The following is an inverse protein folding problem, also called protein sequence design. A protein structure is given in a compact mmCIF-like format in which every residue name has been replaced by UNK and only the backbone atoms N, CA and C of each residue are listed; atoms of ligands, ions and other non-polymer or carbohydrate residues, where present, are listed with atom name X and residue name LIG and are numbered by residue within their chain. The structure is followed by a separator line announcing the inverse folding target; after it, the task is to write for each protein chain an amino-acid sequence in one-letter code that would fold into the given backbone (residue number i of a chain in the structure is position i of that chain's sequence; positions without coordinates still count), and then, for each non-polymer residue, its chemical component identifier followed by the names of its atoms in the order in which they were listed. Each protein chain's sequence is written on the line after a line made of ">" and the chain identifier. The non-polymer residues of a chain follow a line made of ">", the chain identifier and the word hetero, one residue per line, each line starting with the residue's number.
data_IF_490224694916
#
_entry.id   IF_490224694916
#
_cell.length_a   1.000
_cell.length_b   1.000
_cell.length_c   1.000
_cell.angle_alpha   90.00
_cell.angle_beta   90.00
_cell.angle_gamma   90.00
#
_symmetry.space_group_name_H-M   'P 1'
#
loop_
_entity.id
_entity.type
_entity.pdbx_description
1 polymer ?
#
# COMPACT_ATOMS: atom_id res chain seq x y z
N UNK A 1 -11.11 28.71 -6.07
CA UNK A 1 -9.79 28.48 -6.74
C UNK A 1 -9.84 27.62 -7.96
N UNK A 2 -8.95 27.22 -8.84
CA UNK A 2 -8.40 26.38 -9.81
C UNK A 2 -7.90 25.83 -8.87
N UNK A 3 -7.88 24.16 -9.19
CA UNK A 3 -7.13 22.78 -8.88
C UNK A 3 -6.04 22.99 -9.60
N UNK A 4 -4.67 23.49 -9.08
CA UNK A 4 -3.49 22.82 -10.16
C UNK A 4 -4.04 21.50 -11.30
N UNK A 5 -3.70 21.54 -12.48
CA UNK A 5 -3.43 20.82 -13.62
C UNK A 5 -2.89 19.54 -13.21
N UNK A 6 -3.31 18.29 -12.97
CA UNK A 6 -2.98 17.10 -12.51
C UNK A 6 -2.19 16.60 -13.66
N UNK A 7 -2.65 17.28 -14.90
CA UNK A 7 -1.62 16.93 -15.55
C UNK A 7 0.13 17.00 -15.82
N UNK A 8 0.61 16.42 -15.10
CA UNK A 8 2.15 16.22 -15.43
C UNK A 8 2.06 15.92 -17.08
N UNK A 9 2.96 16.57 -17.61
CA UNK A 9 3.74 16.24 -18.59
C UNK A 9 3.37 14.65 -18.79
N UNK A 10 3.38 14.14 -20.03
CA UNK A 10 3.78 12.82 -20.56
C UNK A 10 4.87 12.66 -20.19
N UNK A 11 5.51 11.62 -19.92
CA UNK A 11 6.96 10.98 -18.96
C UNK A 11 7.62 10.99 -20.60
N UNK A 12 8.41 12.40 -20.53
CA UNK A 12 9.33 12.30 -21.39
C UNK A 12 10.77 11.60 -21.03
N UNK A 13 10.89 11.35 -19.59
CA UNK A 13 11.79 10.74 -19.27
C UNK A 13 11.53 8.99 -19.52
N UNK A 14 12.10 8.27 -20.67
CA UNK A 14 12.52 6.92 -20.89
C UNK A 14 11.92 6.11 -19.26
N UNK A 15 10.69 5.47 -19.07
CA UNK A 15 10.78 4.33 -18.94
C UNK A 15 11.74 3.12 -18.26
N UNK A 16 12.56 3.18 -17.26
CA UNK A 16 14.26 2.25 -17.32
C UNK A 16 13.82 1.36 -16.27
N UNK A 17 14.52 0.15 -16.80
CA UNK A 17 14.60 -0.82 -16.02
C UNK A 17 15.73 -0.64 -15.07
N UNK A 18 16.58 0.17 -14.69
CA UNK A 18 17.52 0.33 -13.97
C UNK A 18 16.53 1.07 -12.78
N UNK A 19 15.94 2.00 -12.84
CA UNK A 19 14.79 3.10 -11.78
C UNK A 19 14.06 1.87 -11.43
N UNK A 20 13.09 1.00 -12.17
CA UNK A 20 12.14 0.22 -11.66
C UNK A 20 13.18 -0.95 -10.49
N UNK A 21 14.41 -1.32 -10.67
CA UNK A 21 14.82 -2.07 -10.06
C UNK A 21 15.69 -1.51 -8.87
N UNK A 22 15.95 -0.47 -8.50
CA UNK A 22 15.94 0.82 -7.65
C UNK A 22 14.93 0.30 -6.84
N UNK A 23 13.44 0.65 -6.99
CA UNK A 23 12.42 1.04 -6.74
C UNK A 23 12.21 -0.39 -6.18
N UNK A 24 12.24 -1.67 -6.77
CA UNK A 24 11.83 -2.90 -5.94
C UNK A 24 12.87 -3.12 -4.57
N UNK A 25 14.26 -2.61 -5.18
CA UNK A 25 15.24 -2.79 -3.82
C UNK A 25 15.00 -1.80 -2.55
N UNK A 26 14.48 -0.57 -2.99
CA UNK A 26 14.47 0.18 -1.94
C UNK A 26 13.33 -0.36 -1.07
N UNK A 27 11.93 -0.68 -1.66
CA UNK A 27 10.68 -1.44 -0.98
C UNK A 27 11.27 -2.86 -0.51
N UNK A 28 11.99 -3.89 -1.10
CA UNK A 28 12.61 -4.93 -0.12
C UNK A 28 13.51 -4.51 0.76
N UNK A 29 14.09 -3.27 1.28
CA UNK A 29 14.72 -2.80 1.87
C UNK A 29 13.76 -2.39 3.76
N UNK A 30 13.18 -1.63 2.53
CA UNK A 30 11.73 -0.95 3.91
C UNK A 30 10.66 -2.29 4.33
N UNK A 31 9.96 -3.00 3.59
CA UNK A 31 9.18 -3.81 4.23
C UNK A 31 9.47 -4.33 5.43
N UNK A 32 10.65 -4.58 6.10
CA UNK A 32 10.34 -5.25 7.30
C UNK A 32 10.27 -4.26 8.39
N UNK A 33 10.18 -3.12 8.06
CA UNK A 33 10.05 -1.45 8.55
C UNK A 33 8.28 -1.47 8.73
N UNK A 34 7.70 -1.94 7.96
CA UNK A 34 6.12 -1.62 7.75
C UNK A 34 5.44 -2.02 8.71
N UNK A 35 4.25 -1.51 9.09
CA UNK A 35 3.48 -1.86 10.49
C UNK A 35 2.35 -1.68 10.28
N UNK A 36 1.39 -2.62 11.08
CA UNK A 36 0.03 -2.42 11.04
C UNK A 36 -0.28 -1.05 11.60
N UNK A 37 -1.49 -0.24 11.09
CA UNK A 37 -2.07 0.82 11.70
C UNK A 37 -3.41 0.38 12.13
N UNK A 38 -4.05 1.14 12.73
CA UNK A 38 -5.37 0.99 13.39
C UNK A 38 -5.90 0.19 12.72
N UNK A 39 -7.18 -0.61 12.35
CA UNK A 39 -8.46 -0.93 11.39
C UNK A 39 -9.12 0.50 11.52
N UNK A 40 -9.93 0.32 9.95
CA UNK A 40 -10.85 0.80 9.67
C UNK A 40 -11.69 0.37 9.07
N UNK A 41 -12.40 0.33 10.24
CA UNK A 41 -13.94 -0.18 9.69
C UNK A 41 -14.57 0.58 8.62
N UNK A 42 -15.08 0.19 7.51
CA UNK A 42 -15.52 0.44 6.27
C UNK A 42 -17.07 -0.71 6.75
N UNK A 43 -18.29 -0.12 5.88
CA UNK A 43 -19.63 -0.89 5.56
C UNK A 43 -19.54 -1.99 5.07
N UNK A 44 -18.19 -2.04 3.79
CA UNK A 44 -18.30 -2.88 2.96
C UNK A 44 -16.78 -4.30 3.58
N UNK A 45 -15.87 -3.64 4.24
CA UNK A 45 -15.14 -4.76 5.15
C UNK A 45 -13.76 -3.90 6.04
N UNK A 46 -12.59 -4.55 6.50
CA UNK A 46 -11.69 -3.88 7.30
C UNK A 46 -10.61 -3.38 6.30
N UNK A 47 -10.20 -2.07 6.21
CA UNK A 47 -9.01 -1.81 5.69
C UNK A 47 -7.95 -1.41 6.94
N UNK A 48 -6.96 -2.07 6.37
CA UNK A 48 -5.76 -1.68 7.86
C UNK A 48 -4.37 -0.79 7.02
N UNK A 49 -4.82 0.16 7.44
CA UNK A 49 -3.24 0.96 7.02
C UNK A 49 -2.40 0.21 7.40
N UNK A 50 -1.13 0.19 6.40
CA UNK A 50 0.21 -0.23 6.45
C UNK A 50 1.19 1.30 6.46
N UNK A 51 1.66 1.15 7.79
CA UNK A 51 2.89 2.68 7.98
C UNK A 51 3.97 2.17 7.72
N UNK A 52 4.48 3.39 7.41
CA UNK A 52 5.98 3.58 6.77
C UNK A 52 6.85 4.23 8.08
N UNK A 53 7.34 4.41 8.94
CA UNK A 53 7.46 5.84 9.92
C UNK A 53 6.12 5.99 10.47
N UNK A 54 5.93 7.75 10.05
CA UNK A 54 4.49 8.35 10.39
C UNK A 54 3.93 7.95 9.12
N UNK A 55 3.70 7.58 8.31
CA UNK A 55 3.05 7.79 7.33
C UNK A 55 2.71 6.44 6.76
N UNK A 56 0.93 6.65 6.02
CA UNK A 56 0.74 5.14 5.22
C UNK A 56 1.35 4.78 4.44
N UNK A 57 1.69 4.14 3.71
CA UNK A 57 2.01 3.63 2.02
C UNK A 57 1.07 3.49 1.59
N UNK A 58 0.03 2.47 2.07
CA UNK A 58 -0.81 1.93 1.29
C UNK A 58 -2.28 1.18 2.58
N UNK A 59 -3.39 0.82 1.85
CA UNK A 59 -4.20 -0.19 2.60
C UNK A 59 -3.90 -1.34 2.60
N UNK A 60 -4.16 -2.84 3.68
CA UNK A 60 -4.30 -3.95 3.04
C UNK A 60 -6.05 -4.41 3.21
N UNK A 61 -6.18 -5.09 2.72
CA UNK A 61 -7.71 -5.08 2.76
C UNK A 61 -7.98 -6.66 3.44
N UNK A 62 -8.51 -6.55 4.70
CA UNK A 62 -8.62 -7.33 5.63
C UNK A 62 -9.96 -8.69 5.35
N UNK A 63 -9.67 -9.35 5.70
CA UNK A 63 -11.23 -10.59 5.81
C UNK A 63 -11.50 -10.79 6.93
N UNK A 64 -11.89 -10.15 8.12
CA UNK A 64 -11.84 -10.70 9.19
C UNK A 64 -12.75 -12.65 9.93
N UNK A 65 -13.25 -12.67 8.70
CA UNK A 65 -14.39 -13.84 8.81
C UNK A 65 -13.23 -15.14 8.14
N UNK A 66 -12.11 -14.63 7.09
CA UNK A 66 -11.37 -15.63 6.81
C UNK A 66 -10.10 -15.54 7.62
N UNK A 67 -9.83 -14.55 8.27
CA UNK A 67 -8.18 -14.19 8.65
C UNK A 67 -7.53 -14.13 7.85
N UNK A 68 -7.50 -13.46 6.77
CA UNK A 68 -6.46 -13.03 5.90
C UNK A 68 -6.73 -11.80 4.90
N UNK A 69 -5.54 -11.66 4.40
CA UNK A 69 -5.32 -10.28 3.84
C UNK A 69 -6.45 -10.57 2.27
N UNK A 70 -7.26 -9.73 1.47
CA UNK A 70 -8.32 -9.86 0.23
C UNK A 70 -7.17 -9.47 -0.83
N UNK A 71 -6.96 -10.22 -1.41
CA UNK A 71 -5.86 -9.91 -3.17
C UNK A 71 -6.73 -8.04 -3.53
N UNK A 72 -5.41 -7.20 -3.75
CA UNK A 72 -5.54 -6.27 -4.31
C UNK A 72 -6.57 -6.60 -5.76
N UNK A 73 -7.62 -5.84 -5.90
CA UNK A 73 -8.65 -5.82 -6.66
C UNK A 73 -9.74 -6.85 -6.60
N UNK A 74 -9.68 -7.73 -5.47
CA UNK A 74 -10.85 -8.29 -4.99
C UNK A 74 -12.29 -7.61 -4.51
N UNK A 75 -13.35 -7.62 -5.10
CA UNK A 75 -14.03 -7.42 -4.52
C UNK A 75 -14.56 -7.74 -2.87
N UNK A 76 -14.87 -6.53 -2.31
CA UNK A 76 -15.32 -6.86 -0.79
C UNK A 76 -16.47 -6.97 -0.07
N UNK A 77 -16.49 -7.97 0.78
CA UNK A 77 -18.09 -8.79 0.80
C UNK A 77 -18.18 -7.34 2.85
N UNK A 78 -19.73 -7.23 2.40
CA UNK A 78 -20.08 -6.43 3.42
C UNK A 78 -20.93 -7.52 4.75
N UNK A 79 -20.25 -7.32 6.04
CA UNK A 79 -21.15 -7.90 7.16
C UNK A 79 -20.47 -7.42 8.57
N UNK A 80 -21.39 -7.94 9.56
CA UNK A 80 -20.38 -8.07 10.88
C UNK A 80 -19.48 -8.26 11.17
N UNK A 81 -18.57 -8.04 11.66
CA UNK A 81 -16.89 -8.20 12.16
C UNK A 81 -16.88 -7.81 13.26
N UNK A 82 -15.93 -9.34 14.10
CA UNK A 82 -15.14 -8.92 14.26
C UNK A 82 -13.94 -8.22 14.95
N UNK A 83 -13.14 -7.22 15.76
CA UNK A 83 -12.30 -6.40 15.44
C UNK A 83 -11.05 -6.49 16.54
N UNK A 84 -11.27 -7.42 17.23
CA UNK A 84 -10.45 -7.70 18.66
C UNK A 84 -8.92 -8.60 17.51
N UNK A 85 -7.57 -8.31 17.87
CA UNK A 85 -6.53 -8.94 17.34
C UNK A 85 -6.63 -8.58 16.36
N UNK A 86 -7.14 -7.88 15.32
CA UNK A 86 -6.87 -7.77 13.62
C UNK A 86 -5.10 -7.42 13.84
N UNK A 87 -5.03 -6.24 14.54
CA UNK A 87 -3.73 -5.90 14.30
C UNK A 87 -2.71 -6.77 14.36
N UNK A 88 -2.51 -7.62 15.90
CA UNK A 88 -1.30 -8.37 15.51
C UNK A 88 -1.57 -9.57 14.23
N UNK A 89 -2.64 -10.32 13.89
CA UNK A 89 -3.15 -11.05 12.95
C UNK A 89 -2.45 -10.42 11.65
N UNK A 90 -2.08 -9.27 11.60
CA UNK A 90 -1.81 -8.08 10.73
C UNK A 90 -0.32 -8.00 10.48
N UNK A 91 0.20 -8.13 11.86
CA UNK A 91 2.01 -8.03 12.03
C UNK A 91 2.29 -9.06 11.41
N UNK A 92 1.70 -10.28 11.82
CA UNK A 92 1.97 -11.84 11.30
C UNK A 92 1.96 -11.86 9.76
N UNK A 93 0.95 -11.69 9.27
CA UNK A 93 1.02 -11.25 7.75
C UNK A 93 1.78 -10.26 7.24
N UNK A 94 2.25 -9.48 7.22
CA UNK A 94 3.29 -8.66 7.20
C UNK A 94 4.59 -8.96 7.18
N UNK A 95 4.70 -9.79 8.02
CA UNK A 95 5.90 -10.81 8.58
C UNK A 95 6.59 -11.99 7.06
N UNK A 96 5.59 -11.97 7.05
CA UNK A 96 5.70 -13.17 5.90
C UNK A 96 5.54 -12.76 4.57
N UNK A 97 5.40 -11.25 4.71
CA UNK A 97 5.33 -10.85 2.20
C UNK A 97 6.27 -10.62 1.88
N UNK A 98 6.48 -10.74 1.01
CA UNK A 98 7.80 -10.62 0.45
C UNK A 98 7.27 -9.81 -1.01
N UNK A 99 7.97 -8.67 -1.32
CA UNK A 99 8.02 -7.89 -2.55
C UNK A 99 8.46 -8.74 -3.79
N UNK A 100 7.91 -8.53 -4.87
CA UNK A 100 8.07 -9.18 -5.79
C UNK A 100 8.93 -8.91 -6.83
N UNK A 101 9.50 -9.64 -7.57
CA UNK A 101 10.49 -8.53 -8.11
C UNK A 101 10.46 -7.84 -9.61
N UNK A 102 9.20 -7.08 -9.54
CA UNK A 102 8.60 -6.21 -10.42
C UNK A 102 8.01 -4.84 -10.33
N UNK A 103 7.76 -4.26 -10.67
CA UNK A 103 7.17 -2.62 -10.57
C UNK A 103 6.37 -2.31 -11.79
N UNK A 104 4.87 -1.43 -11.85
CA UNK A 104 4.49 -1.06 -12.63
C UNK A 104 4.39 0.05 -12.99
N UNK A 105 4.81 1.01 -13.65
CA UNK A 105 4.94 2.80 -13.54
C UNK A 105 3.57 3.03 -13.93
N UNK A 106 2.80 3.73 -13.03
CA UNK A 106 1.53 4.49 -12.90
C UNK A 106 1.79 6.25 -13.01
N UNK A 107 0.89 6.45 -14.07
CA UNK A 107 0.44 7.49 -13.95
C UNK A 107 -1.17 8.04 -13.25
N UNK A 108 -1.52 9.29 -12.84
CA UNK A 108 -0.95 10.81 -13.20
C UNK A 108 0.35 10.81 -12.08
N UNK A 109 0.88 10.51 -10.74
CA UNK A 109 1.80 10.26 -10.39
C UNK A 109 3.20 10.22 -10.91
N UNK A 110 3.23 9.70 -11.60
CA UNK A 110 4.72 8.90 -12.43
C UNK A 110 5.70 8.49 -11.22
N UNK A 111 4.93 7.27 -10.97
CA UNK A 111 5.76 6.84 -9.93
C UNK A 111 5.68 5.38 -10.25
N UNK A 112 6.60 4.34 -9.97
CA UNK A 112 6.49 3.31 -9.85
C UNK A 112 5.65 2.55 -9.00
N UNK A 113 4.70 1.38 -8.93
CA UNK A 113 4.11 1.01 -7.62
C UNK A 113 4.59 -0.64 -8.04
N UNK A 114 5.11 -1.20 -6.44
CA UNK A 114 6.00 -2.52 -6.32
C UNK A 114 4.81 -3.03 -5.50
N UNK A 115 4.05 -4.51 -6.20
CA UNK A 115 3.68 -5.57 -5.59
C UNK A 115 4.59 -6.14 -4.34
N UNK A 116 3.84 -5.91 -3.43
CA UNK A 116 4.09 -6.67 -2.26
C UNK A 116 3.31 -7.95 -2.12
N UNK A 117 3.18 -9.03 -2.19
CA UNK A 117 2.58 -11.03 -1.91
C UNK A 117 3.13 -11.44 -0.51
N UNK A 118 1.56 -11.96 -0.31
CA UNK A 118 1.61 -13.01 0.98
C UNK A 118 0.60 -13.94 0.34
N UNK A 119 1.62 -14.97 0.24
CA UNK A 119 1.71 -15.92 -0.30
C UNK A 119 1.30 -16.06 -1.95
N UNK A 120 0.51 -16.09 -2.43
CA UNK A 120 0.25 -15.67 -3.61
C UNK A 120 -0.69 -14.61 -4.36
N UNK A 121 -1.03 -13.49 -3.09
CA UNK A 121 -1.93 -12.58 -3.31
C UNK A 121 -1.09 -11.69 -3.27
N UNK A 122 -1.30 -10.61 -4.62
CA UNK A 122 -0.60 -9.33 -4.28
C UNK A 122 -1.63 -8.21 -3.22
N UNK A 123 -1.39 -7.77 -2.25
CA UNK A 123 -2.07 -7.49 -1.47
C UNK A 123 -1.63 -5.92 -0.45
N UNK A 124 -0.59 -5.59 -1.38
CA UNK A 124 0.39 -3.96 -0.88
C UNK A 124 0.52 -3.68 -2.21
N UNK A 125 0.32 -2.27 -2.70
CA UNK A 125 0.81 -1.67 -3.89
C UNK A 125 1.76 -0.44 -3.13
N UNK A 126 3.05 -0.81 -3.15
CA UNK A 126 3.92 0.64 -2.92
C UNK A 126 4.19 1.15 -3.62
N UNK A 127 4.54 2.96 -3.58
CA UNK A 127 4.65 3.43 -4.45
C UNK A 127 5.95 4.11 -4.11
N UNK A 128 6.49 4.50 -5.29
CA UNK A 128 8.11 5.21 -5.31
C UNK A 128 8.23 5.64 -6.48
N UNK A 129 9.00 6.83 -6.30
CA UNK A 129 9.22 8.18 -7.26
C UNK A 129 9.60 7.75 -8.08
N UNK A 130 9.65 8.45 -9.29
CA UNK A 130 9.97 7.72 -11.04
C UNK A 130 11.52 7.35 -11.08
N UNK A 131 12.35 8.22 -9.88
CA UNK A 131 13.90 7.76 -9.81
C UNK A 131 14.12 6.47 -9.42
N UNK A 132 12.90 5.73 -8.46
CA UNK A 132 13.32 4.79 -7.97
C UNK A 132 14.41 5.11 -6.25
N UNK A 133 13.89 6.04 -5.53
CA UNK A 133 14.98 6.83 -4.96
C UNK A 133 13.89 6.16 -3.36
N UNK A 134 12.83 7.20 -3.50
CA UNK A 134 12.05 7.52 -2.50
C UNK A 134 10.81 6.90 -2.41
N UNK A 135 10.10 6.32 -1.44
CA UNK A 135 8.60 5.74 -1.30
C UNK A 135 7.93 6.82 -0.81
N UNK A 136 6.85 7.05 -1.78
CA UNK A 136 5.79 8.17 -2.03
C UNK A 136 4.62 7.96 -1.32
N UNK A 137 4.31 8.36 -0.22
CA UNK A 137 3.30 8.10 0.91
C UNK A 137 2.04 7.80 0.14
N UNK A 138 1.13 7.17 1.04
CA UNK A 138 -0.34 7.27 0.66
C UNK A 138 -0.78 8.60 1.58
N UNK A 139 -0.74 9.87 1.00
CA UNK A 139 -1.37 11.40 1.87
C UNK A 139 -2.74 11.19 1.92
N UNK A 140 -3.74 10.96 1.23
CA UNK A 140 -5.31 10.34 1.22
C UNK A 140 -5.20 9.43 2.25
N UNK A 141 -4.61 8.72 2.60
CA UNK A 141 -4.86 7.38 3.75
C UNK A 141 -4.05 8.20 4.72
N UNK A 142 -2.92 8.72 4.56
CA UNK A 142 -2.67 9.40 5.94
C UNK A 142 -3.40 10.53 6.67
N UNK A 143 -4.23 11.33 5.71
CA UNK A 143 -5.39 11.89 6.39
C UNK A 143 -6.43 11.26 6.85
N UNK A 144 -6.99 10.64 6.30
CA UNK A 144 -7.71 9.11 6.80
C UNK A 144 -7.66 8.99 7.78
N UNK A 145 -6.63 8.77 8.32
CA UNK A 145 -5.76 7.67 9.76
C UNK A 145 -6.18 9.05 10.80
N UNK A 146 -5.30 10.44 10.20
CA UNK A 146 -5.30 11.69 11.09
C UNK A 146 -6.60 12.24 11.63
N UNK A 147 -7.57 11.55 10.88
CA UNK A 147 -8.69 12.48 10.96
C UNK A 147 -9.55 11.22 12.11
N UNK A 148 -9.41 10.04 11.88
CA UNK A 148 -9.67 9.36 12.46
C UNK A 148 -9.33 8.88 13.60
N UNK A 149 -8.17 9.32 13.81
CA UNK A 149 -7.26 9.55 15.14
C UNK A 149 -6.61 7.96 16.04
N UNK A 150 -5.42 8.15 16.37
CA UNK A 150 -5.39 6.95 17.13
C UNK A 150 -6.00 6.76 17.95
#
# INVERSE_FOLDING_TARGET
>A
MPLPHLHGRPCGGTVDVEKAGRAVELVGKALPLFRAGKPIMKPDGVDIPVLYLNFAVDRLHYDPGRKMPLPKGCPRSSGPFDVEGIEEEVEGILGKAQVLPAAEFREPENCWVVPVAWRSFVVIHVRVSADGEEIVPDYGLTEEIRRHGL
#
